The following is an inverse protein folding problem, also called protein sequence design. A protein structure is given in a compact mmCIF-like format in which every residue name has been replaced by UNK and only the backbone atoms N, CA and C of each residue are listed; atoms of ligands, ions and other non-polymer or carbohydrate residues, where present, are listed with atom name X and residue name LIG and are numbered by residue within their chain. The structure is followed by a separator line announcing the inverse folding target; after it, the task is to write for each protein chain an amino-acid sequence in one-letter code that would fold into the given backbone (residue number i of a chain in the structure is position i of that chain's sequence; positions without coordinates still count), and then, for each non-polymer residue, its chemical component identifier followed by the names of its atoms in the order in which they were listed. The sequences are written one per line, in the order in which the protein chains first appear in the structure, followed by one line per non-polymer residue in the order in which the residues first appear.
data_IF_630339459195
#
_entry.id   IF_630339459195
#
_cell.length_a   1.000
_cell.length_b   1.000
_cell.length_c   1.000
_cell.angle_alpha   90.00
_cell.angle_beta   90.00
_cell.angle_gamma   90.00
#
_symmetry.space_group_name_H-M   'P 1'
#
loop_
_entity.id
_entity.type
_entity.pdbx_description
1 polymer ?
#
# COMPACT_ATOMS: atom_id res chain seq x y z
N UNK A 1 -3.72 32.38 -8.82
CA UNK A 1 -2.52 31.42 -8.79
C UNK A 1 -3.10 30.00 -8.64
N UNK A 2 -4.15 29.84 -8.09
CA UNK A 2 -4.84 28.35 -8.29
C UNK A 2 -5.10 27.37 -9.05
N UNK A 3 -5.21 27.81 -10.25
CA UNK A 3 -5.69 26.70 -11.52
C UNK A 3 -4.19 26.46 -12.08
N UNK A 4 -2.73 26.93 -12.43
CA UNK A 4 -1.68 26.31 -12.78
C UNK A 4 -1.13 25.27 -11.68
N UNK A 5 -1.81 25.74 -10.51
CA UNK A 5 -0.64 24.91 -9.11
C UNK A 5 -1.60 22.94 -9.37
N UNK A 6 -2.22 22.90 -10.02
CA UNK A 6 -3.12 21.21 -9.98
C UNK A 6 -2.44 20.90 -10.87
N UNK A 7 -1.68 21.04 -12.22
CA UNK A 7 -1.76 20.27 -13.52
C UNK A 7 -0.47 19.26 -13.40
N UNK A 8 -0.08 18.81 -12.59
CA UNK A 8 1.01 17.68 -12.24
C UNK A 8 0.02 16.64 -10.67
N UNK A 9 -0.70 17.32 -9.98
CA UNK A 9 -1.35 16.69 -9.22
C UNK A 9 -2.18 15.33 -9.63
N UNK A 10 -2.18 13.89 -9.31
CA UNK A 10 -3.46 13.07 -9.72
C UNK A 10 -4.53 13.62 -8.75
N UNK A 11 -5.42 12.75 -9.42
CA UNK A 11 -7.18 13.43 -8.70
C UNK A 11 -7.40 12.59 -7.82
N UNK A 12 -7.12 11.47 -8.05
CA UNK A 12 -7.42 10.01 -6.93
C UNK A 12 -6.19 9.58 -5.96
N UNK A 13 -4.95 9.51 -6.80
CA UNK A 13 -4.03 8.94 -5.89
C UNK A 13 -3.70 10.25 -5.21
N UNK A 14 -3.73 10.02 -3.51
CA UNK A 14 -3.56 11.02 -2.22
C UNK A 14 -1.86 11.34 -2.66
N UNK A 15 -1.92 12.63 -2.74
CA UNK A 15 0.11 13.75 -2.43
C UNK A 15 -0.72 14.69 -1.88
N UNK A 16 0.26 15.11 -1.22
CA UNK A 16 0.14 15.97 -0.06
C UNK A 16 0.11 17.38 -1.01
N UNK A 17 -0.13 18.43 -0.52
CA UNK A 17 0.00 19.89 -1.40
C UNK A 17 1.56 20.33 -1.33
N UNK A 18 2.66 19.92 -0.99
CA UNK A 18 3.83 20.05 -1.12
C UNK A 18 4.77 18.74 -0.12
N UNK A 19 6.18 19.14 -0.93
CA UNK A 19 6.83 18.32 -0.10
C UNK A 19 7.16 17.20 -0.59
N UNK A 20 7.94 16.07 0.42
CA UNK A 20 8.26 14.48 -0.15
C UNK A 20 6.97 14.13 1.08
N UNK A 21 6.87 12.67 0.57
CA UNK A 21 5.87 11.71 1.42
C UNK A 21 6.55 10.53 1.30
N UNK A 22 6.57 9.59 1.85
CA UNK A 22 6.65 7.92 1.77
C UNK A 22 5.77 6.92 2.40
N UNK A 23 6.31 6.08 3.51
CA UNK A 23 5.18 5.30 4.29
C UNK A 23 3.68 5.96 5.01
N UNK A 24 2.63 5.13 4.51
CA UNK A 24 1.39 5.61 5.35
C UNK A 24 1.58 5.28 7.00
N UNK A 25 1.11 5.72 7.45
CA UNK A 25 1.49 5.87 8.85
C UNK A 25 0.06 5.75 9.50
N UNK A 26 -0.48 5.74 10.72
CA UNK A 26 -1.64 5.64 11.59
C UNK A 26 -2.68 5.18 10.71
N UNK A 27 -3.35 4.12 10.02
CA UNK A 27 -3.94 3.98 9.30
C UNK A 27 -5.44 3.59 10.00
N UNK A 28 -6.64 4.43 10.11
CA UNK A 28 -7.38 3.86 11.31
C UNK A 28 -8.86 4.23 10.46
N UNK A 29 -10.15 3.57 10.85
CA UNK A 29 -11.01 4.05 10.40
C UNK A 29 -11.89 3.65 11.68
N UNK A 30 -13.04 4.83 11.66
CA UNK A 30 -14.10 5.31 12.92
C UNK A 30 -14.89 6.22 12.59
N UNK A 31 -16.12 5.59 12.88
CA UNK A 31 -17.50 6.37 12.40
C UNK A 31 -17.52 7.08 10.94
N UNK A 32 -17.32 6.65 10.21
CA UNK A 32 -17.13 6.27 9.14
C UNK A 32 -16.47 7.32 7.89
N UNK A 33 -15.12 7.75 8.77
CA UNK A 33 -14.08 8.14 7.99
C UNK A 33 -13.00 7.15 8.56
N UNK A 34 -11.90 7.70 7.13
CA UNK A 34 -10.42 6.93 7.00
C UNK A 34 -9.65 8.37 7.69
N UNK A 35 -8.69 7.94 8.35
CA UNK A 35 -7.65 8.38 8.52
C UNK A 35 -6.62 7.96 7.69
N UNK A 36 -5.66 8.71 7.40
CA UNK A 36 -4.85 8.08 7.17
C UNK A 36 -3.31 9.33 7.56
N UNK A 37 -2.46 8.78 7.86
CA UNK A 37 -1.68 9.57 8.09
C UNK A 37 -0.44 9.17 6.93
N UNK A 38 0.77 9.99 7.24
CA UNK A 38 1.80 9.36 6.22
C UNK A 38 3.30 10.22 6.88
N UNK A 39 4.12 9.59 6.75
CA UNK A 39 5.61 10.35 6.21
C UNK A 39 5.51 11.38 5.27
N UNK A 40 6.03 12.54 6.27
CA UNK A 40 6.36 14.24 5.41
C UNK A 40 7.50 14.93 5.67
N UNK A 41 7.78 15.47 4.49
CA UNK A 41 8.90 16.14 4.60
C UNK A 41 8.31 17.47 4.22
N UNK A 42 7.59 18.20 4.71
CA UNK A 42 7.27 19.86 4.58
C UNK A 42 7.76 20.82 3.97
N UNK A 43 9.33 20.71 4.21
CA UNK A 43 10.25 21.60 4.08
C UNK A 43 11.11 21.37 2.47
N UNK A 44 10.80 20.03 1.68
CA UNK A 44 11.28 20.26 0.69
C UNK A 44 10.79 18.63 -0.11
N UNK A 45 11.44 18.61 -1.52
CA UNK A 45 10.94 17.34 -2.05
C UNK A 45 12.01 16.07 -1.90
N UNK A 46 12.91 16.27 -1.33
CA UNK A 46 13.01 14.80 -0.98
C UNK A 46 13.28 14.64 1.05
N UNK A 47 13.86 13.25 0.63
CA UNK A 47 13.80 12.75 2.01
C UNK A 47 14.81 13.46 3.30
N UNK A 48 14.07 14.19 4.27
CA UNK A 48 14.56 14.89 5.54
C UNK A 48 13.41 15.27 6.17
N UNK A 49 14.32 15.63 7.39
CA UNK A 49 13.34 15.92 8.51
C UNK A 49 11.29 15.67 8.66
N UNK A 50 11.50 14.46 8.63
CA UNK A 50 10.50 13.67 8.77
C UNK A 50 9.42 13.74 10.14
N UNK A 51 7.95 14.22 9.47
CA UNK A 51 6.70 14.41 10.32
C UNK A 51 5.78 13.69 9.99
N UNK A 52 4.87 13.79 10.67
CA UNK A 52 3.68 12.91 9.80
C UNK A 52 2.39 13.68 9.86
N UNK A 53 1.99 13.99 8.18
CA UNK A 53 1.06 14.46 7.60
C UNK A 53 -0.34 13.52 8.05
N UNK A 54 -1.28 14.53 7.69
CA UNK A 54 -2.26 13.91 7.91
C UNK A 54 -3.70 14.03 6.37
N UNK A 55 -4.29 13.09 6.49
CA UNK A 55 -5.34 13.57 5.31
C UNK A 55 -6.12 12.26 5.64
N UNK A 56 -7.60 12.80 5.62
CA UNK A 56 -8.55 12.47 5.65
C UNK A 56 -9.92 12.15 4.37
N UNK A 57 -10.98 10.77 4.37
CA UNK A 57 -11.34 10.67 3.64
C UNK A 57 -12.50 9.42 3.99
N UNK A 58 -13.65 10.04 2.98
CA UNK A 58 -14.98 8.93 3.29
C UNK A 58 -14.85 7.67 2.50
N UNK A 59 -14.45 7.51 1.90
CA UNK A 59 -14.45 6.97 0.11
C UNK A 59 -13.71 6.54 -0.31
N UNK A 60 -12.03 6.34 0.50
CA UNK A 60 -10.82 5.54 -0.08
C UNK A 60 -10.30 6.25 -1.50
N UNK A 61 -10.69 7.51 -1.87
CA UNK A 61 -10.44 7.92 -3.29
C UNK A 61 -10.26 9.47 -2.68
N UNK A 62 -11.42 10.26 -2.28
CA UNK A 62 -10.68 11.09 -1.96
C UNK A 62 -10.70 12.06 -0.88
N UNK A 63 -9.64 12.73 -0.43
CA UNK A 63 -8.29 12.87 0.49
C UNK A 63 -8.26 14.11 0.90
N UNK A 64 -9.05 14.79 2.30
CA UNK A 64 -8.44 15.99 2.27
C UNK A 64 -6.88 15.93 2.70
N UNK A 65 -6.43 16.97 2.68
CA UNK A 65 -5.06 17.21 2.79
C UNK A 65 -4.99 18.26 4.52
N UNK A 66 -5.06 17.88 5.75
CA UNK A 66 -4.93 18.73 7.02
C UNK A 66 -3.87 18.84 7.52
N UNK A 67 -2.46 18.50 6.67
CA UNK A 67 -1.38 19.18 7.54
C UNK A 67 -0.35 18.09 8.08
N UNK A 68 0.72 18.81 8.70
CA UNK A 68 1.46 17.90 9.35
C UNK A 68 0.34 17.93 11.27
N UNK A 69 0.88 16.89 11.71
CA UNK A 69 0.22 17.07 13.44
C UNK A 69 0.94 16.11 14.21
N UNK A 70 2.19 15.66 14.18
CA UNK A 70 3.41 14.88 14.23
C UNK A 70 4.18 15.34 14.55
N UNK A 71 5.25 16.42 15.28
CA UNK A 71 6.02 17.25 14.57
C UNK A 71 7.63 16.59 15.09
N UNK A 72 8.89 16.91 14.94
CA UNK A 72 9.95 16.43 15.25
C UNK A 72 9.98 17.39 16.86
N UNK A 73 10.91 16.47 18.04
CA UNK A 73 11.59 17.14 19.08
C UNK A 73 12.83 16.10 19.39
N UNK A 74 13.05 16.56 21.04
CA UNK A 74 14.16 15.97 21.21
C UNK A 74 14.64 14.76 21.26
N UNK A 75 13.66 13.71 20.83
CA UNK A 75 13.77 12.49 20.99
C UNK A 75 14.03 11.89 19.34
N UNK A 76 13.71 12.43 18.63
CA UNK A 76 14.36 12.60 17.09
C UNK A 76 13.38 13.01 16.26
N UNK A 77 13.89 12.28 14.64
CA UNK A 77 12.18 12.77 14.02
C UNK A 77 11.15 11.87 14.02
N UNK A 78 10.51 12.20 13.22
CA UNK A 78 8.92 11.33 13.52
C UNK A 78 8.43 10.02 12.29
N UNK A 79 9.39 8.92 12.51
CA UNK A 79 9.30 7.72 11.70
C UNK A 79 7.78 7.07 11.92
N UNK A 80 7.91 5.85 11.07
CA UNK A 80 6.52 4.75 10.81
C UNK A 80 6.30 4.26 11.78
N UNK A 81 4.77 4.37 11.91
CA UNK A 81 3.90 3.79 12.74
C UNK A 81 2.56 3.50 12.56
N UNK A 82 1.54 2.85 13.43
CA UNK A 82 0.67 2.57 13.21
C UNK A 82 -0.71 3.48 13.83
N UNK A 83 -1.89 3.14 13.96
CA UNK A 83 -3.13 3.73 14.38
C UNK A 83 -3.94 2.30 15.23
N UNK A 84 -4.50 2.72 16.21
CA UNK A 84 -5.65 2.04 16.80
C UNK A 84 -6.97 2.58 17.74
N UNK A 85 -7.86 1.86 17.56
CA UNK A 85 -8.71 2.58 18.33
C UNK A 85 -9.07 2.34 19.54
N UNK A 86 -9.32 2.87 21.16
CA UNK A 86 -8.93 2.50 22.63
C UNK A 86 -10.42 2.26 22.61
N UNK A 87 -10.91 0.69 22.46
CA UNK A 87 -12.03 0.48 22.42
C UNK A 87 -12.14 -0.44 24.04
N UNK A 88 -11.12 -0.08 24.75
CA UNK A 88 -10.84 -0.76 25.62
C UNK A 88 -10.60 0.15 27.08
N UNK A 89 -10.70 1.67 26.70
CA UNK A 89 -10.69 2.47 27.62
C UNK A 89 -9.11 2.26 28.59
N UNK A 90 -8.39 1.78 27.82
CA UNK A 90 -7.01 2.02 28.17
C UNK A 90 -6.06 2.95 28.49
N UNK A 91 -5.38 2.82 29.41
CA UNK A 91 -3.80 4.29 29.53
C UNK A 91 -4.90 5.61 30.04
N UNK A 92 -5.84 5.16 30.71
CA UNK A 92 -6.83 6.27 30.92
C UNK A 92 -7.13 7.07 30.33
N UNK A 93 -7.29 6.79 29.06
CA UNK A 93 -8.09 7.30 28.17
C UNK A 93 -9.35 6.81 27.47
N UNK A 94 -10.07 8.01 27.04
CA UNK A 94 -11.69 7.44 26.88
C UNK A 94 -11.90 6.36 26.04
N UNK A 95 -12.69 5.66 26.19
CA UNK A 95 -12.69 4.49 24.96
C UNK A 95 -12.85 4.51 23.01
N UNK A 96 -13.18 5.92 22.68
CA UNK A 96 -13.21 6.86 21.39
C UNK A 96 -11.62 7.18 21.10
N UNK A 97 -10.54 7.43 22.48
CA UNK A 97 -10.17 7.58 21.52
C UNK A 97 -9.03 7.04 20.89
N UNK A 98 -8.13 7.86 19.86
CA UNK A 98 -7.23 7.07 18.69
C UNK A 98 -5.62 6.96 19.43
N UNK A 99 -5.17 5.98 19.33
CA UNK A 99 -3.76 5.57 20.06
C UNK A 99 -2.92 5.52 18.79
N UNK A 100 -1.83 6.06 18.80
CA UNK A 100 -0.79 6.55 17.70
C UNK A 100 0.91 5.88 18.40
N UNK A 101 1.20 4.98 17.70
CA UNK A 101 2.19 4.39 17.88
C UNK A 101 2.95 4.41 16.50
N UNK A 102 4.49 5.45 17.23
CA UNK A 102 5.51 5.28 16.11
C UNK A 102 6.94 5.62 16.60
N UNK A 103 7.67 5.59 16.01
CA UNK A 103 9.21 5.49 16.53
C UNK A 103 9.77 7.09 16.08
N UNK A 104 10.12 7.44 17.59
CA UNK A 104 10.79 8.68 17.19
C UNK A 104 12.67 7.94 17.24
N UNK A 105 12.72 8.76 16.25
CA UNK A 105 14.26 8.11 15.31
C UNK A 105 15.40 8.73 16.13
N UNK A 106 15.82 8.73 17.16
CA UNK A 106 16.99 8.61 17.71
C UNK A 106 18.44 8.98 17.06
N UNK A 107 19.18 10.07 17.41
CA UNK A 107 20.10 10.28 16.53
C UNK A 107 20.01 10.70 15.19
N UNK A 108 18.91 10.83 14.37
CA UNK A 108 18.27 11.32 13.61
C UNK A 108 18.64 12.83 13.23
N UNK A 109 18.16 13.51 14.25
CA UNK A 109 18.72 15.35 14.46
C UNK A 109 19.55 15.84 15.19
N UNK A 110 20.29 16.93 15.39
CA UNK A 110 20.49 17.92 16.47
C UNK A 110 20.43 17.51 17.42
N UNK A 111 18.93 17.60 17.88
CA UNK A 111 18.66 17.34 19.40
C UNK A 111 18.41 16.61 19.84
N UNK A 112 18.39 15.35 19.10
CA UNK A 112 18.09 13.99 19.42
C UNK A 112 19.78 13.16 19.14
N UNK A 113 20.72 13.88 18.98
CA UNK A 113 22.37 13.62 18.86
C UNK A 113 22.58 12.79 20.28
N UNK A 114 22.76 11.04 20.06
CA UNK A 114 23.08 10.23 20.85
C UNK A 114 21.57 9.41 21.48
N UNK A 115 20.72 9.59 21.24
CA UNK A 115 19.31 9.17 21.76
C UNK A 115 19.39 8.26 20.60
N UNK A 116 19.18 6.45 21.57
CA UNK A 116 18.26 5.69 20.53
C UNK A 116 17.31 5.85 19.98
N UNK A 117 16.83 4.88 19.29
CA UNK A 117 15.35 4.97 18.32
C UNK A 117 14.68 4.55 19.44
N UNK A 118 13.42 4.78 19.82
CA UNK A 118 12.46 4.74 20.80
C UNK A 118 10.79 4.16 19.83
N UNK A 119 10.29 3.63 20.94
CA UNK A 119 8.61 3.37 20.66
C UNK A 119 7.94 4.30 21.37
N UNK A 120 7.18 5.05 20.86
CA UNK A 120 6.40 5.95 21.40
C UNK A 120 4.83 6.18 21.29
N UNK A 121 3.92 6.70 22.30
CA UNK A 121 2.69 6.95 21.99
C UNK A 121 2.26 8.49 21.87
N UNK A 122 1.58 8.41 21.24
CA UNK A 122 0.40 10.08 20.90
C UNK A 122 -0.99 9.56 20.76
N UNK A 123 -1.99 10.44 21.05
CA UNK A 123 -3.27 10.02 21.28
C UNK A 123 -4.12 11.26 20.99
N UNK A 124 -5.25 10.90 20.32
CA UNK A 124 -6.30 11.85 20.24
C UNK A 124 -7.52 11.70 20.60
N UNK A 125 -8.25 12.74 21.53
CA UNK A 125 -9.47 12.90 21.69
C UNK A 125 -10.41 13.61 20.93
N UNK A 126 -9.77 13.86 19.54
CA UNK A 126 -11.06 14.79 19.14
C UNK A 126 -10.94 14.24 17.55
N UNK A 127 -10.80 12.79 17.62
CA UNK A 127 -10.95 12.29 16.23
C UNK A 127 -9.58 12.55 14.93
N UNK A 128 -8.76 12.12 16.11
CA UNK A 128 -7.30 12.39 15.44
C UNK A 128 -7.29 13.54 14.36
N UNK A 129 -7.94 14.84 15.12
CA UNK A 129 -7.18 16.01 13.99
C UNK A 129 -6.02 17.04 15.34
N UNK A 130 -5.98 16.31 15.91
CA UNK A 130 -4.49 16.89 17.04
C UNK A 130 -4.44 15.20 17.86
N UNK A 131 -2.84 15.23 17.21
CA UNK A 131 -1.92 14.40 18.26
C UNK A 131 -1.25 14.96 19.29
N UNK A 132 -1.57 14.62 20.65
CA UNK A 132 -1.09 15.07 22.03
C UNK A 132 -0.18 13.68 22.23
N UNK A 133 1.91 13.77 22.41
CA UNK A 133 2.62 12.98 22.43
C UNK A 133 2.36 12.78 24.09
N UNK A 134 2.34 11.05 24.61
CA UNK A 134 2.40 10.99 25.74
C UNK A 134 3.65 10.66 26.13
N UNK A 135 4.02 11.69 27.47
CA UNK A 135 4.66 11.55 28.14
C UNK A 135 5.91 10.43 27.98
N UNK A 136 6.94 10.23 28.42
CA UNK A 136 7.53 9.08 28.64
C UNK A 136 7.55 7.78 27.33
N UNK A 137 8.44 7.35 27.40
CA UNK A 137 8.43 6.04 26.47
C UNK A 137 7.43 4.72 26.84
N UNK A 138 7.16 3.95 25.52
CA UNK A 138 5.77 2.89 25.68
C UNK A 138 6.69 1.84 27.00
N UNK A 139 5.93 1.83 28.18
CA UNK A 139 6.89 1.09 29.12
C UNK A 139 7.09 -0.23 28.62
N UNK A 140 8.17 -0.59 28.82
CA UNK A 140 9.49 -1.09 28.26
C UNK A 140 9.94 -0.89 26.57
N UNK A 141 10.06 0.56 26.81
CA UNK A 141 11.03 1.18 26.03
C UNK A 141 12.55 0.62 25.94
N UNK A 142 12.57 0.38 27.01
CA UNK A 142 14.17 0.20 27.19
C UNK A 142 14.31 -1.48 26.96
N UNK A 143 13.73 -2.10 26.52
CA UNK A 143 13.80 -3.56 26.18
C UNK A 143 13.53 -3.84 24.71
N UNK A 144 12.86 -2.94 23.69
CA UNK A 144 12.96 -2.47 23.12
C UNK A 144 13.85 -1.90 22.13
N UNK A 145 14.72 -0.79 22.80
CA UNK A 145 15.15 -0.14 22.67
C UNK A 145 17.08 -0.67 22.74
N UNK A 146 17.22 -1.34 23.41
CA UNK A 146 18.30 -2.39 23.75
C UNK A 146 18.40 -3.59 22.42
N UNK A 147 17.53 -4.00 21.60
CA UNK A 147 17.50 -5.22 20.52
C UNK A 147 18.35 -4.63 19.28
N UNK A 148 18.26 -3.73 19.12
CA UNK A 148 19.17 -3.08 18.25
C UNK A 148 18.78 -1.81 18.26
N UNK A 149 20.04 -1.16 17.38
CA UNK A 149 20.05 0.98 17.25
C UNK A 149 19.67 1.37 16.65
N UNK A 150 18.23 0.88 15.56
CA UNK A 150 17.48 1.29 14.84
C UNK A 150 16.27 0.67 14.69
N UNK A 151 15.46 0.00 15.67
CA UNK A 151 14.67 -0.94 15.26
C UNK A 151 13.18 -0.09 15.50
N UNK A 152 11.87 -0.10 14.51
CA UNK A 152 11.00 1.07 13.86
C UNK A 152 9.92 -0.08 13.49
N UNK A 153 9.05 1.01 13.46
CA UNK A 153 8.13 0.79 12.22
C UNK A 153 7.01 -0.11 13.26
N UNK A 154 6.21 0.57 14.40
CA UNK A 154 5.40 -0.72 15.16
C UNK A 154 4.26 -0.83 14.42
N UNK A 155 3.67 -2.06 14.19
CA UNK A 155 2.44 -2.33 14.07
C UNK A 155 1.84 -2.49 15.20
N UNK A 156 0.67 -2.47 15.78
CA UNK A 156 -0.18 -2.99 17.03
C UNK A 156 -1.80 -3.20 16.26
N UNK A 157 -2.08 -4.31 16.98
CA UNK A 157 -3.36 -4.89 17.09
C UNK A 157 -4.31 -5.63 17.97
N UNK A 158 -5.49 -5.36 18.40
CA UNK A 158 -6.13 -6.53 19.35
C UNK A 158 -6.09 -8.10 18.58
N UNK A 159 -5.54 -9.42 19.56
CA UNK A 159 -5.63 -10.21 19.13
C UNK A 159 -6.85 -11.26 20.13
N UNK A 160 -8.09 -11.09 18.78
CA UNK A 160 -9.26 -11.76 19.97
C UNK A 160 -9.57 -13.12 20.85
N UNK A 161 -8.44 -13.88 20.24
CA UNK A 161 -8.34 -15.20 20.31
C UNK A 161 -7.83 -15.48 21.77
N UNK A 162 -6.34 -14.76 21.83
CA UNK A 162 -5.16 -14.81 23.19
C UNK A 162 -5.98 -13.70 23.87
N UNK A 163 -6.94 -12.70 23.74
CA UNK A 163 -7.16 -11.54 24.68
C UNK A 163 -5.99 -10.47 24.94
N UNK A 164 -5.42 -9.95 23.87
CA UNK A 164 -4.08 -9.44 24.33
C UNK A 164 -3.87 -8.47 22.82
N UNK A 165 -3.18 -7.83 22.85
CA UNK A 165 -2.78 -6.56 21.94
C UNK A 165 -1.59 -7.52 21.74
N UNK A 166 -1.38 -6.91 20.24
CA UNK A 166 0.26 -7.77 19.98
C UNK A 166 0.96 -6.70 19.42
N UNK A 167 2.21 -6.54 18.96
CA UNK A 167 3.04 -4.96 18.57
C UNK A 167 3.97 -6.01 18.06
N UNK A 168 3.87 -5.69 16.42
CA UNK A 168 4.96 -6.32 15.73
C UNK A 168 6.08 -5.01 15.13
N UNK A 169 7.46 -5.76 15.10
CA UNK A 169 8.47 -4.53 15.04
C UNK A 169 9.59 -4.86 14.24
N UNK A 170 10.09 -3.79 13.13
CA UNK A 170 11.35 -4.50 12.88
C UNK A 170 12.61 -4.37 13.57
N UNK A 171 13.54 -5.39 13.96
CA UNK A 171 14.44 -5.12 14.40
C UNK A 171 16.02 -4.42 13.55
N UNK A 172 16.36 -5.85 12.83
CA UNK A 172 17.50 -5.44 11.89
C UNK A 172 17.72 -6.12 11.08
N UNK A 173 18.14 -5.96 9.63
CA UNK A 173 18.20 -6.79 8.62
C UNK A 173 16.83 -7.43 8.21
N UNK A 174 16.93 -8.63 8.12
CA UNK A 174 15.59 -9.25 8.03
C UNK A 174 14.70 -10.21 9.51
N UNK A 175 15.11 -9.54 10.39
CA UNK A 175 14.60 -9.91 12.03
C UNK A 175 13.55 -9.43 12.02
N UNK A 176 12.56 -9.65 13.35
CA UNK A 176 11.44 -8.75 13.68
C UNK A 176 11.17 -9.28 14.39
N UNK A 177 10.57 -8.73 15.39
CA UNK A 177 10.25 -9.06 17.15
C UNK A 177 8.28 -8.81 16.66
N UNK A 178 7.41 -10.34 17.97
CA UNK A 178 6.05 -10.05 18.23
C UNK A 178 6.21 -9.73 19.83
N UNK A 179 6.04 -8.90 20.30
CA UNK A 179 5.60 -8.63 21.73
C UNK A 179 3.72 -8.70 22.30
N UNK A 180 3.81 -8.57 23.28
CA UNK A 180 1.80 -9.21 23.75
C UNK A 180 1.79 -8.16 24.87
N UNK A 181 1.05 -7.51 24.97
CA UNK A 181 0.65 -6.51 26.18
C UNK A 181 -1.28 -7.07 26.27
N UNK A 182 -1.23 -6.79 27.73
CA UNK A 182 -2.77 -6.63 27.97
C UNK A 182 -3.48 -5.31 28.28
N UNK A 183 -1.95 -4.61 28.66
CA UNK A 183 -2.28 -2.94 28.97
C UNK A 183 -2.04 -2.12 28.46
N UNK A 184 -1.29 -1.94 27.06
CA UNK A 184 -0.54 -1.56 26.20
C UNK A 184 0.23 -0.76 27.21
N UNK A 185 0.49 -1.03 28.36
CA UNK A 185 1.46 -0.63 29.10
C UNK A 185 2.81 -1.51 29.72
N UNK A 186 2.71 -2.82 29.56
CA UNK A 186 3.68 -3.61 29.79
C UNK A 186 3.33 -4.61 28.53
N UNK A 187 4.88 -4.26 27.40
CA UNK A 187 4.81 -5.60 26.47
C UNK A 187 6.21 -6.52 26.91
N UNK A 188 5.42 -7.57 26.47
CA UNK A 188 6.27 -9.33 26.75
C UNK A 188 6.90 -9.56 25.62
N UNK A 189 8.05 -9.62 24.83
CA UNK A 189 8.37 -10.52 23.77
C UNK A 189 7.74 -11.81 23.47
N UNK A 190 7.79 -12.54 22.96
CA UNK A 190 6.68 -14.06 23.09
C UNK A 190 7.54 -14.29 21.62
N UNK A 191 8.22 -13.93 20.48
CA UNK A 191 8.66 -14.39 19.55
C UNK A 191 9.98 -13.28 18.77
N UNK A 192 11.10 -13.69 18.50
CA UNK A 192 11.75 -13.45 17.21
C UNK A 192 11.55 -14.15 16.52
N UNK A 193 11.26 -13.51 14.72
CA UNK A 193 11.10 -14.13 13.84
C UNK A 193 12.31 -13.61 13.03
N UNK A 194 12.89 -14.46 12.05
CA UNK A 194 14.34 -14.19 11.25
C UNK A 194 13.37 -14.77 9.73
N UNK A 195 13.15 -13.99 9.16
CA UNK A 195 12.37 -14.03 7.52
C UNK A 195 13.86 -14.35 6.99
N UNK A 196 13.18 -15.29 5.57
CA UNK A 196 14.05 -15.60 4.35
C UNK A 196 14.64 -14.17 3.72
N UNK A 197 13.68 -12.98 3.70
CA UNK A 197 13.92 -11.79 3.22
C UNK A 197 12.91 -10.93 3.55
N UNK A 198 13.16 -9.36 3.79
CA UNK A 198 12.20 -8.64 4.09
C UNK A 198 13.25 -7.58 5.02
N UNK A 199 12.59 -6.06 5.25
CA UNK A 199 13.17 -5.34 5.74
C UNK A 199 12.22 -3.95 5.90
N UNK A 200 11.74 -3.69 7.30
CA UNK A 200 11.23 -2.45 7.64
C UNK A 200 9.35 -2.44 7.54
N UNK A 201 8.99 -1.81 8.29
CA UNK A 201 7.43 -1.55 7.96
C UNK A 201 6.78 -2.99 8.29
N UNK A 202 6.91 -3.93 9.07
CA UNK A 202 6.14 -5.14 9.55
C UNK A 202 4.52 -5.02 9.57
N UNK A 203 3.91 -5.97 9.12
CA UNK A 203 2.41 -5.69 9.02
C UNK A 203 1.62 -7.37 9.20
N UNK A 204 0.74 -7.47 10.58
CA UNK A 204 0.47 -9.54 10.89
C UNK A 204 -0.94 -8.77 10.91
N UNK A 205 -1.39 -10.12 9.93
CA UNK A 205 -2.94 -9.33 10.17
C UNK A 205 -3.39 -10.76 9.31
N UNK A 206 -4.95 -11.19 9.38
CA UNK A 206 -5.24 -12.66 9.26
C UNK A 206 -6.36 -12.41 8.15
N UNK A 207 -6.23 -12.84 6.93
CA UNK A 207 -7.12 -12.89 5.52
C UNK A 207 -8.32 -13.78 5.58
N UNK A 208 -9.27 -14.02 4.85
CA UNK A 208 -10.11 -14.81 4.97
C UNK A 208 -9.33 -15.78 3.63
N UNK A 209 -9.60 -16.86 3.24
CA UNK A 209 -9.39 -17.67 2.06
C UNK A 209 -10.86 -17.45 1.17
N UNK A 210 -11.12 -17.37 -0.14
CA UNK A 210 -11.42 -17.41 -1.07
C UNK A 210 -11.64 -18.76 -2.10
N UNK A 211 -12.70 -19.29 -2.54
CA UNK A 211 -12.49 -19.95 -3.54
C UNK A 211 -12.27 -19.17 -5.02
N UNK A 212 -11.27 -19.71 -6.01
CA UNK A 212 -10.76 -19.56 -7.26
C UNK A 212 -11.97 -19.97 -8.03
N UNK A 213 -13.13 -21.17 -7.26
CA UNK A 213 -13.93 -21.75 -8.80
C UNK A 213 -15.17 -21.18 -8.07
N UNK A 214 -15.71 -20.66 -7.46
CA UNK A 214 -16.84 -19.96 -6.81
C UNK A 214 -16.94 -18.59 -6.98
N UNK A 215 -16.40 -17.89 -7.88
CA UNK A 215 -16.73 -16.29 -7.83
C UNK A 215 -16.55 -16.12 -6.52
N UNK A 216 -15.20 -16.43 -6.34
CA UNK A 216 -14.74 -15.31 -4.91
C UNK A 216 -15.53 -15.59 -3.40
N UNK A 217 -16.48 -16.79 -3.52
CA UNK A 217 -16.84 -16.97 -2.28
C UNK A 217 -15.76 -17.57 -1.44
N UNK A 218 -16.04 -17.15 0.19
CA UNK A 218 -15.22 -17.37 0.73
C UNK A 218 -15.53 -18.82 1.37
N UNK A 219 -14.90 -19.42 1.98
CA UNK A 219 -14.17 -20.55 2.27
C UNK A 219 -14.53 -21.14 3.78
N UNK A 220 -14.62 -20.19 4.56
CA UNK A 220 -14.78 -20.62 5.70
C UNK A 220 -13.09 -20.67 6.62
N UNK A 221 -12.22 -20.83 5.55
CA UNK A 221 -10.19 -21.12 5.89
C UNK A 221 -10.11 -18.96 6.51
N UNK A 222 -9.39 -19.21 7.07
CA UNK A 222 -8.85 -17.80 7.76
C UNK A 222 -7.24 -18.04 7.86
N UNK A 223 -6.00 -17.26 6.81
CA UNK A 223 -4.92 -17.70 7.27
C UNK A 223 -4.27 -16.31 8.04
N UNK A 224 -2.77 -16.12 8.78
CA UNK A 224 -2.31 -15.31 9.25
C UNK A 224 -1.30 -14.75 7.99
N UNK A 225 -1.03 -13.55 7.93
CA UNK A 225 0.03 -13.06 6.88
C UNK A 225 1.21 -12.11 7.35
N UNK A 226 2.35 -12.55 7.69
CA UNK A 226 3.57 -11.43 8.09
C UNK A 226 3.74 -10.80 7.02
N UNK A 227 4.01 -9.39 6.54
CA UNK A 227 4.44 -8.23 5.89
C UNK A 227 5.59 -7.79 5.94
N UNK A 228 6.33 -7.35 4.58
CA UNK A 228 7.14 -6.89 4.94
C UNK A 228 7.01 -5.48 3.69
N UNK A 229 8.00 -4.12 4.14
CA UNK A 229 7.85 -3.25 3.27
C UNK A 229 7.92 -3.29 2.00
N UNK A 230 9.03 -3.88 1.57
CA UNK A 230 9.14 -4.82 -0.38
C UNK A 230 8.13 -5.33 -0.52
N UNK A 231 6.71 -5.21 -0.18
CA UNK A 231 5.64 -6.46 -0.58
C UNK A 231 5.95 -7.96 -0.48
N UNK A 232 6.83 -8.59 0.42
CA UNK A 232 6.86 -9.75 0.90
C UNK A 232 5.93 -10.20 1.86
N UNK A 233 5.30 -11.39 1.02
CA UNK A 233 4.80 -11.65 2.65
C UNK A 233 4.38 -13.24 2.66
N UNK A 234 4.74 -13.75 3.79
CA UNK A 234 4.89 -15.17 4.45
C UNK A 234 3.31 -15.61 5.24
N UNK A 235 2.84 -16.67 4.61
CA UNK A 235 1.18 -16.99 5.13
C UNK A 235 1.63 -18.19 5.92
N UNK A 236 0.83 -18.22 6.88
CA UNK A 236 1.36 -19.27 8.32
C UNK A 236 -0.50 -19.20 9.35
N UNK A 237 0.15 -19.41 10.55
CA UNK A 237 -0.56 -19.57 11.51
C UNK A 237 -0.17 -18.63 12.69
N UNK A 238 -1.04 -18.08 13.52
CA UNK A 238 -0.93 -17.13 14.48
C UNK A 238 -1.68 -17.36 15.52
N UNK A 239 -1.31 -17.64 16.92
CA UNK A 239 -1.48 -17.95 18.27
C UNK A 239 -1.93 -17.12 18.99
N UNK A 240 -1.47 -15.63 18.68
CA UNK A 240 -1.24 -14.44 19.93
C UNK A 240 0.26 -14.59 20.45
N UNK A 241 0.79 -15.84 20.59
CA UNK A 241 2.12 -15.60 20.92
C UNK A 241 3.44 -16.09 19.75
N UNK A 242 3.03 -16.97 18.78
CA UNK A 242 4.32 -16.93 17.61
C UNK A 242 3.79 -16.86 16.23
N UNK A 243 4.61 -16.63 15.31
CA UNK A 243 3.93 -16.78 14.12
C UNK A 243 4.71 -17.96 13.59
N UNK A 244 4.00 -19.39 12.87
CA UNK A 244 4.81 -20.35 12.05
C UNK A 244 4.30 -20.10 10.71
N UNK A 245 5.29 -19.88 9.89
CA UNK A 245 5.17 -20.06 8.83
C UNK A 245 4.87 -21.01 8.04
N UNK A 246 3.75 -21.30 7.44
CA UNK A 246 3.15 -22.61 6.68
C UNK A 246 3.83 -22.85 4.61
N UNK A 247 4.45 -21.57 4.09
CA UNK A 247 4.56 -21.56 3.07
C UNK A 247 5.78 -20.71 2.74
N UNK A 248 6.33 -20.78 1.41
CA UNK A 248 7.96 -19.73 1.39
C UNK A 248 7.30 -18.82 0.47
N UNK A 249 7.91 -17.75 0.86
CA UNK A 249 7.70 -16.34 0.71
C UNK A 249 7.47 -16.06 -0.46
N UNK A 250 6.35 -15.10 -0.62
CA UNK A 250 5.62 -15.24 -2.16
C UNK A 250 6.03 -13.39 -2.33
N UNK A 251 5.99 -12.61 -3.11
CA UNK A 251 5.63 -11.01 -3.58
C UNK A 251 4.59 -10.71 -3.94
N UNK A 252 4.20 -9.18 -3.50
CA UNK A 252 2.83 -8.94 -4.00
C UNK A 252 2.41 -8.41 -5.14
N UNK A 253 3.59 -7.59 -5.45
CA UNK A 253 3.67 -6.84 -6.68
C UNK A 253 4.81 -7.41 -7.76
N UNK A 254 4.42 -6.47 -8.55
CA UNK A 254 5.26 -7.01 -9.92
C UNK A 254 6.58 -5.93 -10.18
N UNK A 255 7.43 -6.43 -10.77
CA UNK A 255 8.47 -5.34 -11.39
C UNK A 255 7.68 -4.19 -12.09
N UNK A 256 7.59 -3.09 -12.32
CA UNK A 256 7.27 -2.69 -13.50
C UNK A 256 8.64 -2.20 -14.28
N UNK A 257 8.79 -1.45 -15.34
CA UNK A 257 9.51 -1.02 -16.43
C UNK A 257 11.14 -0.85 -15.62
N UNK A 258 10.64 0.12 -14.57
CA UNK A 258 12.01 0.85 -13.54
C UNK A 258 12.54 0.21 -12.25
N UNK A 259 10.92 -0.11 -11.80
CA UNK A 259 10.88 -0.19 -10.31
C UNK A 259 10.09 -0.74 -10.10
N UNK A 260 10.15 -1.45 -8.92
CA UNK A 260 8.74 -1.92 -8.08
C UNK A 260 8.59 -0.86 -7.43
N UNK A 261 7.09 -0.10 -7.87
CA UNK A 261 6.62 0.94 -7.25
C UNK A 261 6.05 0.93 -5.84
N UNK A 262 5.38 -0.14 -5.19
CA UNK A 262 4.89 -0.05 -3.86
C UNK A 262 6.06 -0.24 -3.11
N UNK A 263 5.50 0.75 -1.84
CA UNK A 263 6.67 -0.06 -0.54
C UNK A 263 5.62 0.54 0.72
N UNK A 264 6.42 -0.23 1.70
CA UNK A 264 5.87 0.14 3.11
C UNK A 264 4.16 -0.15 3.32
N UNK A 265 3.22 -1.05 2.41
CA UNK A 265 2.47 -1.42 2.47
C UNK A 265 1.85 -1.32 4.15
N UNK A 266 0.97 -0.26 4.66
CA UNK A 266 -0.21 -0.90 5.60
C UNK A 266 -1.26 -0.98 5.57
N UNK A 267 -2.12 -2.06 6.37
CA UNK A 267 -3.25 -1.95 6.88
C UNK A 267 -3.96 -1.41 7.66
N UNK A 268 -5.57 -1.13 7.39
CA UNK A 268 -6.57 -0.04 8.09
C UNK A 268 -6.99 -0.84 9.43
N UNK A 269 -7.01 0.06 10.69
CA UNK A 269 -7.00 -0.75 11.70
C UNK A 269 -8.65 -0.28 11.72
N UNK A 270 -9.68 -0.80 11.94
CA UNK A 270 -11.02 -0.92 12.32
C UNK A 270 -12.18 -1.32 11.27
N UNK A 271 -11.97 -1.23 10.00
CA UNK A 271 -12.56 -1.94 9.12
C UNK A 271 -12.82 -3.58 9.01
N UNK A 272 -13.83 -3.93 8.51
CA UNK A 272 -14.35 -5.18 8.85
C UNK A 272 -13.56 -5.85 7.63
N UNK A 273 -13.57 -5.26 6.15
CA UNK A 273 -12.49 -6.10 5.50
C UNK A 273 -10.94 -5.15 5.77
N UNK A 274 -10.12 -6.22 5.20
CA UNK A 274 -8.25 -5.68 5.34
C UNK A 274 -8.42 -5.20 4.54
N UNK A 275 -7.99 -3.61 4.49
CA UNK A 275 -7.37 -2.40 3.27
C UNK A 275 -6.36 -2.01 3.48
N UNK A 276 -5.48 -1.87 2.63
CA UNK A 276 -4.10 -1.55 2.79
C UNK A 276 -3.93 -0.91 1.67
N UNK A 277 -2.61 0.54 1.93
CA UNK A 277 -2.41 1.39 1.37
C UNK A 277 -1.09 1.27 1.56
N UNK A 278 -0.05 1.36 -0.05
CA UNK A 278 1.37 1.35 -0.29
C UNK A 278 1.87 3.04 -0.71
N UNK A 279 2.93 3.13 0.00
CA UNK A 279 3.85 4.38 -0.74
C UNK A 279 4.24 3.77 -2.25
N UNK A 280 3.99 4.62 -3.34
CA UNK A 280 4.42 4.41 -4.43
C UNK A 280 5.67 5.59 -4.82
N UNK A 281 6.59 4.90 -4.87
CA UNK A 281 7.95 5.84 -4.96
C UNK A 281 7.93 6.42 -6.25
N UNK A 282 6.94 7.17 -6.41
CA UNK A 282 6.56 8.14 -7.96
C UNK A 282 7.72 9.32 -7.79
N UNK A 283 8.34 9.37 -8.99
CA UNK A 283 9.55 10.84 -8.94
C UNK A 283 8.50 12.37 -9.18
N UNK A 284 9.51 13.13 -8.58
CA UNK A 284 8.58 14.86 -8.45
C UNK A 284 8.45 14.97 -9.94
N UNK A 285 7.47 15.48 -9.93
CA UNK A 285 6.89 16.13 -11.30
C UNK A 285 6.40 18.32 -11.26
N UNK A 286 6.69 18.63 -11.72
CA UNK A 286 6.46 20.60 -11.67
C UNK A 286 7.23 20.98 -10.31
N UNK A 287 8.13 20.34 -9.35
CA UNK A 287 9.37 20.47 -8.19
C UNK A 287 8.29 20.77 -6.87
N UNK A 288 6.73 20.34 -6.81
CA UNK A 288 6.43 20.00 -5.79
C UNK A 288 6.21 18.96 -5.07
N UNK A 289 5.83 17.27 -5.01
CA UNK A 289 5.51 16.17 -4.58
C UNK A 289 6.56 15.36 -4.94
N UNK A 290 7.08 14.59 -3.95
CA UNK A 290 7.66 13.54 -4.65
C UNK A 290 7.39 12.45 -3.56
N UNK A 291 6.74 11.25 -4.00
CA UNK A 291 5.64 10.00 -3.66
C UNK A 291 4.58 10.41 -3.72
N UNK A 292 3.19 9.04 -3.69
CA UNK A 292 1.93 9.51 -3.38
C UNK A 292 1.73 8.24 -2.89
N UNK A 293 0.29 8.13 -2.58
CA UNK A 293 0.01 6.67 -1.95
C UNK A 293 -0.76 6.14 -3.22
N UNK A 294 -1.06 4.40 -3.21
CA UNK A 294 -1.93 3.55 -4.32
C UNK A 294 -3.13 4.04 -3.49
N UNK A 295 -4.14 3.33 -4.26
CA UNK A 295 -5.66 3.49 -4.79
C UNK A 295 -5.89 2.23 -3.32
N UNK A 296 -6.69 2.54 -2.65
CA UNK A 296 -6.87 1.74 -1.45
C UNK A 296 -7.21 -0.25 -2.01
N UNK A 297 -6.38 -1.23 -1.20
CA UNK A 297 -6.77 -2.46 -1.92
C UNK A 297 -7.60 -3.62 -0.91
N UNK A 298 -8.66 -3.66 -1.28
CA UNK A 298 -8.94 -4.81 -0.29
C UNK A 298 -8.23 -6.45 -0.49
N UNK A 299 -7.47 -6.80 0.64
CA UNK A 299 -7.07 -7.93 0.95
C UNK A 299 -8.20 -9.34 0.85
N UNK A 300 -7.67 -11.03 0.28
CA UNK A 300 -7.94 -12.32 0.55
C UNK A 300 -6.55 -12.70 0.30
N UNK A 301 -7.10 -14.16 0.32
CA UNK A 301 -6.26 -15.52 -0.32
C UNK A 301 -6.81 -15.97 -1.15
N UNK A 302 -5.89 -16.58 -2.28
CA UNK A 302 -6.70 -17.80 -2.80
C UNK A 302 -5.78 -19.11 -2.48
N UNK A 303 -6.80 -20.09 -2.15
CA UNK A 303 -5.89 -21.50 -2.71
C UNK A 303 -5.33 -22.04 -3.92
N UNK A 304 -4.73 -22.67 -4.22
CA UNK A 304 -4.08 -23.02 -5.03
C UNK A 304 -3.47 -24.42 -4.83
N UNK A 305 -3.16 -25.50 -5.90
CA UNK A 305 -2.08 -26.16 -5.54
C UNK A 305 -0.73 -26.29 -5.01
N UNK A 306 -0.23 -24.95 -5.02
CA UNK A 306 1.22 -24.30 -4.57
C UNK A 306 0.97 -23.98 -3.22
N UNK A 307 -0.48 -23.27 -2.31
CA UNK A 307 -0.24 -22.68 -1.21
C UNK A 307 -1.11 -21.88 -1.84
N UNK A 308 -1.30 -20.64 -0.78
CA UNK A 308 -1.60 -19.46 -0.52
C UNK A 308 -1.27 -18.68 -1.24
N UNK A 309 -2.10 -17.76 -2.22
CA UNK A 309 -1.73 -16.72 -3.04
C UNK A 309 -2.77 -15.54 -2.72
N UNK A 310 -1.87 -13.80 -2.36
CA UNK A 310 -2.47 -13.10 -2.03
C UNK A 310 -3.09 -12.49 -3.39
N UNK A 311 -4.67 -11.75 -2.74
CA UNK A 311 -5.52 -11.35 -3.16
C UNK A 311 -5.66 -9.76 -3.16
N UNK A 312 -5.49 -8.80 -4.22
CA UNK A 312 -5.78 -7.99 -4.33
C UNK A 312 -6.74 -7.65 -4.72
N UNK A 313 -7.75 -6.44 -4.61
CA UNK A 313 -9.14 -6.20 -5.52
C UNK A 313 -9.14 -4.40 -5.07
N UNK A 314 -9.73 -3.79 -6.03
CA UNK A 314 -10.00 -2.20 -5.51
C UNK A 314 -11.49 -2.57 -4.77
N UNK A 315 -11.62 -1.54 -4.17
CA UNK A 315 -12.87 -1.93 -3.28
C UNK A 315 -13.99 -1.55 -3.87
N UNK A 316 -15.05 -2.29 -3.30
CA UNK A 316 -16.41 -1.72 -4.47
C UNK A 316 -16.96 -0.30 -4.21
N UNK A 317 -16.48 0.38 -2.61
CA UNK A 317 -17.08 1.74 -3.03
C UNK A 317 -15.70 2.56 -3.77
N UNK A 318 -15.11 2.15 -4.71
CA UNK A 318 -13.84 3.03 -5.44
C UNK A 318 -14.06 2.53 -7.00
N UNK A 319 -14.70 1.20 -7.32
CA UNK A 319 -15.41 1.16 -8.62
C UNK A 319 -16.85 1.49 -8.58
N UNK A 320 -17.78 1.23 -7.66
CA UNK A 320 -18.98 2.51 -7.77
C UNK A 320 -18.58 3.56 -8.24
N UNK A 321 -17.96 4.58 -7.41
CA UNK A 321 -17.55 6.11 -7.93
C UNK A 321 -17.50 6.07 -9.60
N UNK A 322 -16.09 5.07 -10.64
CA UNK A 322 -16.16 5.41 -11.29
C UNK A 322 -17.46 4.84 -12.25
N UNK A 323 -18.47 3.70 -11.65
CA UNK A 323 -19.65 3.28 -12.33
C UNK A 323 -20.39 4.25 -12.31
N UNK A 324 -20.80 5.36 -11.57
CA UNK A 324 -21.88 6.28 -11.18
C UNK A 324 -20.92 7.49 -12.55
N UNK A 325 -19.92 7.68 -13.13
CA UNK A 325 -19.32 8.51 -14.38
C UNK A 325 -19.66 8.08 -15.62
N UNK A 326 -20.09 9.27 -16.49
CA UNK A 326 -20.21 9.00 -18.06
C UNK A 326 -18.73 8.02 -18.64
N UNK A 327 -18.73 6.58 -19.16
CA UNK A 327 -17.45 6.16 -19.36
C UNK A 327 -16.83 5.60 -18.38
N UNK A 328 -17.18 5.62 -16.94
CA UNK A 328 -16.23 5.17 -16.28
C UNK A 328 -15.14 6.24 -15.74
N UNK A 329 -14.83 7.70 -15.98
CA UNK A 329 -13.73 8.80 -16.18
C UNK A 329 -14.75 9.34 -15.01
N UNK A 330 -13.49 9.12 -14.17
CA UNK A 330 -13.96 10.39 -13.42
C UNK A 330 -12.79 11.10 -12.95
N UNK A 331 -13.15 12.58 -12.92
CA UNK A 331 -11.56 13.39 -12.55
C UNK A 331 -10.70 13.63 -13.38
N UNK A 332 -10.89 12.62 -14.70
CA UNK A 332 -9.67 12.59 -15.56
C UNK A 332 -9.12 11.48 -15.15
N UNK A 333 -9.38 10.43 -14.17
CA UNK A 333 -8.81 9.17 -14.43
C UNK A 333 -9.65 8.29 -14.86
N UNK A 334 -9.76 7.23 -14.97
CA UNK A 334 -10.23 5.98 -15.47
C UNK A 334 -10.09 4.67 -14.53
N UNK A 335 -11.39 4.08 -14.86
CA UNK A 335 -11.10 2.34 -14.66
C UNK A 335 -11.60 1.74 -15.52
N UNK A 336 -11.10 0.55 -15.44
CA UNK A 336 -11.76 -0.75 -16.52
C UNK A 336 -11.07 -1.98 -16.05
N UNK A 337 -12.12 -2.48 -16.41
CA UNK A 337 -12.31 -3.92 -16.24
C UNK A 337 -11.93 -5.17 -17.46
N UNK A 338 -11.31 -5.93 -17.68
CA UNK A 338 -11.14 -7.01 -18.98
C UNK A 338 -11.17 -7.96 -19.07
N UNK A 339 -11.35 -8.55 -19.66
CA UNK A 339 -11.24 -10.37 -19.93
C UNK A 339 -10.82 -10.63 -21.42
N UNK A 340 -9.70 -11.18 -21.21
CA UNK A 340 -9.14 -11.95 -22.73
C UNK A 340 -10.08 -13.15 -23.28
N UNK A 341 -10.27 -12.89 -24.16
CA UNK A 341 -11.70 -13.99 -24.85
C UNK A 341 -10.73 -15.05 -25.80
N UNK A 342 -9.75 -15.24 -25.74
CA UNK A 342 -8.86 -16.33 -26.18
C UNK A 342 -7.62 -16.06 -25.59
N UNK A 343 -7.30 -16.39 -24.08
CA UNK A 343 -6.21 -16.83 -23.81
C UNK A 343 -5.76 -18.47 -24.14
N UNK A 344 -4.87 -18.19 -25.07
CA UNK A 344 -3.96 -19.56 -25.63
C UNK A 344 -2.59 -20.00 -24.60
N UNK A 345 -2.80 -21.38 -24.23
CA UNK A 345 -1.91 -21.71 -23.58
C UNK A 345 -0.56 -21.95 -24.25
N UNK A 346 0.42 -21.75 -22.96
CA UNK A 346 1.89 -21.40 -23.80
C UNK A 346 2.35 -22.77 -24.25
N UNK A 347 2.99 -22.59 -25.10
CA UNK A 347 4.08 -23.76 -25.81
C UNK A 347 5.26 -22.94 -26.30
N UNK A 348 6.66 -23.04 -25.22
CA UNK A 348 7.88 -22.28 -25.80
C UNK A 348 7.96 -22.78 -27.20
N UNK A 349 8.45 -21.87 -27.79
CA UNK A 349 9.45 -21.51 -29.27
C UNK A 349 10.24 -20.78 -28.74
N UNK A 350 11.50 -21.43 -29.78
CA UNK A 350 12.69 -20.61 -30.01
C UNK A 350 12.73 -19.29 -30.44
N UNK A 351 13.48 -18.11 -29.94
CA UNK A 351 13.99 -16.92 -30.26
C UNK A 351 13.77 -16.66 -32.07
N UNK A 352 12.92 -16.03 -32.59
CA UNK A 352 13.10 -15.51 -33.63
C UNK A 352 13.11 -13.99 -33.29
N UNK A 353 14.38 -13.07 -33.34
CA UNK A 353 13.65 -11.67 -33.24
C UNK A 353 13.13 -10.61 -34.12
N UNK A 354 11.79 -10.45 -34.51
CA UNK A 354 11.16 -9.94 -35.61
C UNK A 354 9.93 -9.45 -34.73
N UNK A 355 9.84 -8.25 -34.63
CA UNK A 355 8.09 -7.79 -34.04
C UNK A 355 7.41 -7.70 -35.31
N UNK A 356 5.85 -8.67 -35.29
CA UNK A 356 5.45 -8.68 -36.03
C UNK A 356 3.64 -8.15 -35.34
N UNK A 357 3.16 -8.02 -35.99
CA UNK A 357 1.73 -7.31 -35.52
C UNK A 357 0.80 -8.84 -35.42
N UNK A 358 1.47 -9.73 -35.77
CA UNK A 358 0.63 -10.81 -35.80
C UNK A 358 0.93 -11.89 -34.71
N UNK A 359 1.99 -10.81 -33.46
CA UNK A 359 1.89 -11.79 -32.05
C UNK A 359 1.32 -10.91 -31.22
N UNK A 360 0.27 -10.05 -30.96
CA UNK A 360 -0.24 -9.27 -30.41
C UNK A 360 -1.30 -10.12 -30.00
N UNK A 361 -1.05 -10.09 -28.79
CA UNK A 361 -2.12 -10.63 -28.11
C UNK A 361 -3.81 -9.79 -27.80
N UNK A 362 -3.39 -8.90 -27.05
CA UNK A 362 -4.24 -7.45 -26.72
C UNK A 362 -3.83 -6.45 -26.90
N UNK A 363 -4.62 -5.02 -26.91
CA UNK A 363 -4.08 -3.75 -26.97
C UNK A 363 -4.85 -2.91 -26.25
N UNK A 364 -4.76 -2.20 -25.41
CA UNK A 364 -5.55 -1.13 -24.76
C UNK A 364 -5.57 0.54 -25.18
N UNK A 365 -5.67 0.87 -25.71
CA UNK A 365 -4.88 2.67 -25.63
C UNK A 365 -5.90 3.96 -25.04
N UNK A 366 -5.49 4.56 -24.27
CA UNK A 366 -5.95 5.54 -23.13
C UNK A 366 -5.54 7.35 -24.23
N UNK A 367 -6.96 7.80 -23.91
CA UNK A 367 -6.66 8.46 -25.41
C UNK A 367 -7.09 9.99 -24.32
N UNK A 368 -6.67 11.04 -24.95
CA UNK A 368 -6.94 12.34 -24.14
C UNK A 368 -7.61 13.12 -26.03
N UNK A 369 -8.50 13.47 -26.54
CA UNK A 369 -9.12 14.11 -27.69
C UNK A 369 -8.78 13.26 -28.22
N UNK A 370 -8.17 13.23 -29.58
CA UNK A 370 -7.60 12.93 -30.71
C UNK A 370 -6.16 12.21 -30.22
N UNK A 371 -5.53 12.16 -29.32
CA UNK A 371 -4.15 11.81 -29.22
C UNK A 371 -4.33 10.45 -28.35
N UNK A 372 -3.04 9.65 -28.38
CA UNK A 372 -3.38 8.06 -27.51
C UNK A 372 -1.95 8.93 -26.69
N UNK A 373 -2.23 8.89 -25.66
CA UNK A 373 -1.49 9.23 -24.62
C UNK A 373 -0.46 7.95 -23.93
N UNK A 374 -1.28 6.80 -23.60
CA UNK A 374 -0.18 5.52 -22.95
C UNK A 374 -1.36 4.62 -24.03
N UNK A 375 -0.10 3.74 -25.12
CA UNK A 375 -0.93 2.43 -25.49
C UNK A 375 -0.09 1.05 -24.80
N UNK A 376 -0.85 0.35 -24.32
CA UNK A 376 -0.74 -1.39 -23.47
C UNK A 376 -1.01 -2.04 -24.52
N UNK A 377 0.37 -2.72 -24.28
CA UNK A 377 0.37 -4.17 -25.78
C UNK A 377 0.57 -5.17 -24.90
N UNK A 378 0.08 -6.69 -24.94
CA UNK A 378 0.41 -7.81 -23.81
C UNK A 378 1.06 -8.23 -25.64
N UNK A 379 2.33 -9.15 -25.26
CA UNK A 379 2.53 -9.84 -26.77
C UNK A 379 2.70 -11.49 -25.98
N UNK A 380 2.10 -12.02 -26.75
CA UNK A 380 1.77 -13.48 -26.54
C UNK A 380 3.26 -14.12 -26.53
N UNK A 381 4.19 -14.56 -27.05
CA UNK A 381 4.88 -15.15 -27.36
C UNK A 381 6.37 -15.06 -26.00
N UNK A 382 6.45 -13.63 -25.45
CA UNK A 382 6.83 -12.54 -24.78
C UNK A 382 6.48 -13.08 -23.12
N UNK A 383 5.40 -12.74 -23.07
CA UNK A 383 4.59 -12.78 -22.00
C UNK A 383 5.36 -11.18 -21.09
N UNK A 384 5.25 -10.24 -22.00
CA UNK A 384 6.05 -8.81 -21.82
C UNK A 384 4.21 -7.73 -21.87
N UNK A 385 4.61 -6.86 -21.21
CA UNK A 385 3.25 -5.92 -21.52
C UNK A 385 4.14 -4.76 -21.77
N UNK A 386 3.70 -4.07 -22.65
CA UNK A 386 4.46 -2.94 -23.33
C UNK A 386 3.72 -1.70 -23.03
N UNK A 387 4.78 -0.68 -22.58
CA UNK A 387 4.09 0.90 -22.84
C UNK A 387 4.26 1.58 -23.71
N UNK A 388 3.60 1.66 -24.65
CA UNK A 388 4.07 3.08 -25.60
C UNK A 388 3.56 4.54 -25.55
N UNK A 389 3.97 5.57 -25.46
CA UNK A 389 3.75 7.14 -25.37
C UNK A 389 4.47 8.09 -25.96
N UNK A 390 3.73 7.70 -27.20
CA UNK A 390 4.59 9.04 -28.41
C UNK A 390 5.59 8.18 -29.18
N UNK A 391 7.03 8.47 -29.10
CA UNK A 391 7.92 7.51 -29.21
C UNK A 391 8.81 6.64 -28.87
N UNK A 392 8.36 6.37 -27.46
CA UNK A 392 8.72 5.73 -26.03
C UNK A 392 8.12 4.50 -25.97
N UNK A 393 8.91 3.12 -26.17
CA UNK A 393 7.88 2.47 -25.52
C UNK A 393 9.46 0.78 -24.45
N UNK A 394 8.37 1.20 -22.84
CA UNK A 394 9.07 0.33 -21.92
C UNK A 394 8.14 -0.95 -22.08
N UNK A 395 8.89 -1.87 -21.31
CA UNK A 395 8.22 -2.87 -21.35
C UNK A 395 8.69 -3.43 -19.75
N UNK A 396 7.53 -4.86 -19.28
CA UNK A 396 8.05 -5.00 -17.95
C UNK A 396 7.47 -6.94 -18.32
N UNK A 397 7.93 -7.66 -17.48
CA UNK A 397 7.94 -9.00 -17.70
C UNK A 397 6.85 -9.22 -16.80
N UNK A 398 5.76 -10.13 -17.35
CA UNK A 398 4.54 -10.11 -16.69
C UNK A 398 4.56 -12.03 -15.87
N UNK A 399 5.17 -12.52 -15.88
CA UNK A 399 5.52 -14.04 -15.32
C UNK A 399 4.53 -14.94 -15.71
N UNK A 400 3.24 -14.49 -15.85
CA UNK A 400 2.09 -15.30 -16.16
C UNK A 400 1.74 -15.10 -17.27
N UNK A 401 0.56 -15.16 -18.11
CA UNK A 401 -0.43 -14.95 -18.68
C UNK A 401 -1.75 -14.12 -17.94
N UNK A 402 -1.79 -13.10 -18.64
CA UNK A 402 -3.53 -12.31 -18.42
C UNK A 402 -4.94 -12.47 -18.59
N UNK A 403 -5.20 -13.36 -17.90
CA UNK A 403 -6.68 -13.65 -18.55
C UNK A 403 -7.62 -12.70 -18.34
N UNK A 404 -7.49 -12.06 -17.27
CA UNK A 404 -8.11 -10.73 -17.04
C UNK A 404 -7.63 -9.58 -16.20
N UNK A 405 -7.69 -8.21 -16.77
CA UNK A 405 -7.12 -7.28 -15.68
C UNK A 405 -8.29 -6.32 -15.29
N UNK A 406 -7.79 -5.66 -14.31
CA UNK A 406 -8.61 -4.66 -13.77
C UNK A 406 -7.68 -3.45 -14.06
N UNK A 407 -7.87 -1.81 -14.47
CA UNK A 407 -6.68 -0.95 -14.20
C UNK A 407 -7.82 0.10 -14.08
N UNK A 408 -6.80 1.44 -13.16
CA UNK A 408 -7.40 2.72 -13.10
C UNK A 408 -5.90 3.45 -13.27
N UNK A 409 -5.98 4.26 -14.42
CA UNK A 409 -5.06 5.52 -14.61
C UNK A 409 -5.58 6.50 -14.28
N UNK A 410 -4.53 7.22 -13.64
CA UNK A 410 -4.68 8.47 -13.24
C UNK A 410 -3.80 9.46 -13.05
N UNK A 411 -3.65 10.34 -13.95
CA UNK A 411 -2.74 11.26 -14.37
C UNK A 411 -0.81 10.81 -14.54
N UNK A 412 -1.11 9.63 -15.42
CA UNK A 412 0.01 9.56 -15.49
C UNK A 412 0.21 8.54 -14.39
N UNK A 413 -0.10 7.84 -13.70
CA UNK A 413 -0.20 6.74 -12.66
C UNK A 413 -1.20 5.83 -13.35
N UNK A 414 -0.80 4.67 -13.28
CA UNK A 414 -0.88 3.01 -13.94
C UNK A 414 -1.24 2.12 -12.82
N UNK A 415 -1.95 1.82 -12.01
CA UNK A 415 -1.98 0.51 -11.37
C UNK A 415 -2.85 -0.57 -11.70
N UNK A 416 -2.74 -1.94 -12.30
CA UNK A 416 -3.12 -2.65 -12.59
C UNK A 416 -3.33 -3.98 -12.20
N UNK A 417 -4.43 -4.46 -11.84
CA UNK A 417 -4.58 -6.01 -11.46
C UNK A 417 -4.82 -6.78 -12.13
N UNK A 418 -4.14 -7.77 -12.10
CA UNK A 418 -4.71 -9.02 -13.17
C UNK A 418 -5.21 -10.39 -12.96
N UNK A 419 -5.59 -11.38 -13.28
CA UNK A 419 -5.94 -13.01 -13.10
C UNK A 419 -6.56 -12.75 -11.95
N UNK A 420 -7.51 -12.05 -11.76
CA UNK A 420 -8.74 -12.04 -10.09
C UNK A 420 -7.70 -11.28 -8.88
N UNK A 421 -6.66 -10.03 -9.45
CA UNK A 421 -6.17 -9.92 -8.79
C UNK A 421 -4.67 -10.54 -7.63
N UNK A 422 -4.41 -11.89 -8.55
CA UNK A 422 -3.34 -12.39 -7.92
C UNK A 422 -2.46 -11.63 -8.75
N UNK A 423 -2.18 -11.09 -9.48
CA UNK A 423 -1.19 -9.99 -10.07
C UNK A 423 -1.26 -8.19 -9.86
N UNK A 424 -0.38 -7.80 -9.18
CA UNK A 424 -0.36 -6.39 -9.32
C UNK A 424 0.88 -5.62 -10.01
N UNK A 425 0.69 -4.76 -10.41
CA UNK A 425 1.56 -3.94 -10.69
C UNK A 425 1.29 -2.33 -10.72
N UNK A 426 2.30 -1.72 -10.19
CA UNK A 426 2.31 -0.24 -10.71
C UNK A 426 3.23 0.72 -11.24
N UNK A 427 3.05 1.26 -12.35
CA UNK A 427 3.71 2.00 -13.33
C UNK A 427 3.67 3.43 -12.93
N UNK A 428 4.56 4.60 -12.81
CA UNK A 428 4.48 5.96 -13.08
C UNK A 428 5.42 6.37 -14.72
N UNK A 429 4.67 7.24 -15.28
CA UNK A 429 4.47 7.64 -16.28
C UNK A 429 4.79 9.49 -16.09
N UNK A 430 5.78 9.99 -15.27
CA UNK A 430 5.86 11.13 -15.09
C UNK A 430 5.40 12.30 -15.98
N UNK A 431 5.62 11.94 -17.17
CA UNK A 431 5.61 12.77 -18.28
C UNK A 431 4.12 13.36 -18.69
N UNK A 432 3.26 11.99 -18.13
CA UNK A 432 1.88 12.38 -18.68
C UNK A 432 1.19 12.78 -17.41
N UNK A 433 1.54 13.81 -16.20
CA UNK A 433 1.09 13.85 -15.16
C UNK A 433 0.04 15.07 -15.37
N UNK A 434 0.00 15.77 -16.55
CA UNK A 434 -0.67 17.36 -16.85
C UNK A 434 -2.18 16.37 -17.69
N UNK A 435 -1.79 14.80 -18.20
CA UNK A 435 -2.96 14.61 -19.40
C UNK A 435 -4.15 14.03 -18.67
N UNK A 436 -5.06 14.31 -18.98
CA UNK A 436 -6.51 13.48 -18.51
C UNK A 436 -6.77 12.75 -19.21
N UNK A 437 -7.33 11.79 -19.44
CA UNK A 437 -8.18 10.56 -20.52
C UNK A 437 -9.73 10.71 -20.41
N UNK A 438 -9.72 10.83 -21.80
CA UNK A 438 -11.06 11.17 -22.05
C UNK A 438 -11.35 9.86 -22.65
N UNK A 439 -11.26 9.17 -23.31
CA UNK A 439 -11.23 7.59 -23.92
C UNK A 439 -10.70 6.88 -23.79
N UNK A 440 -11.31 5.42 -23.70
CA UNK A 440 -10.45 3.85 -24.41
C UNK A 440 -10.68 3.44 -24.98
N UNK A 441 -10.11 2.69 -25.71
CA UNK A 441 -10.35 1.98 -27.06
C UNK A 441 -9.72 0.84 -26.47
N UNK A 442 -9.94 -0.52 -27.23
CA UNK A 442 -9.34 -1.89 -27.02
C UNK A 442 -9.50 -2.99 -28.21
N UNK A 443 -8.85 -3.72 -28.43
CA UNK A 443 -8.33 -4.73 -29.71
C UNK A 443 -9.84 -5.63 -29.29
N UNK A 444 -10.12 -5.96 -30.24
CA UNK A 444 -11.60 -7.33 -30.29
C UNK A 444 -11.11 -8.20 -29.73
N UNK A 445 -9.78 -8.27 -29.16
CA UNK A 445 -10.00 -9.77 -28.46
C UNK A 445 -9.72 -9.66 -26.87
N UNK A 446 -10.21 -8.34 -26.49
CA UNK A 446 -10.53 -7.94 -25.03
C UNK A 446 -11.92 -7.78 -24.99
N UNK A 447 -12.81 -7.93 -24.27
CA UNK A 447 -14.33 -7.68 -24.24
C UNK A 447 -14.12 -6.91 -22.02
N UNK A 448 -14.70 -5.97 -22.61
CA UNK A 448 -15.37 -5.41 -21.28
C UNK A 448 -15.98 -6.08 -21.12
N UNK A 449 -16.25 -6.08 -19.04
CA UNK A 449 -17.16 -6.29 -18.34
C UNK A 449 -17.52 -5.88 -16.82
N UNK A 450 -18.61 -5.79 -16.37
CA UNK A 450 -18.80 -5.15 -14.66
C UNK A 450 -18.30 -5.84 -13.87
#
# INVERSE_FOLDING_TARGET
MTEKNNMYKPSLHFTPSYGWMNDPNGLVYHDGIYELYYQHNPRGIDWNCMTWGHARGTDLLHWEDLGDVLEPDENGLMFSGCAIRNDRGLLGLPEDALLFFYTAAGHSSRESKGKPYTIRLAYSTDGGNTLIKKDGKLANGEVIETLAAENRDPKVFWHEESGAYILVLWIENNDFGIWRSEDLEQFTMTQRVTLESGYECPDLFRLPVISAKEGGRETGEEKWVFWTAHGYYYVGSFDGYEFHQEQERRCASQMGPDVVLPYAAQTFSGPEKVLSVSWLRTKCVGGRTTGMMSIPKEFSLIRNKDGYILRQKFPASVIEAFAQTENGILEGACYRKFRNQNPQPFVPEPEIMGMHDEDMEWEIRLLSKETCLLKLECQRDTKKLFFTRGIVTDSCDLGCELENLELIYDHGILELLGNEGTFYLAVDFPELRAEAVDRIEMSENLKEYT
#
